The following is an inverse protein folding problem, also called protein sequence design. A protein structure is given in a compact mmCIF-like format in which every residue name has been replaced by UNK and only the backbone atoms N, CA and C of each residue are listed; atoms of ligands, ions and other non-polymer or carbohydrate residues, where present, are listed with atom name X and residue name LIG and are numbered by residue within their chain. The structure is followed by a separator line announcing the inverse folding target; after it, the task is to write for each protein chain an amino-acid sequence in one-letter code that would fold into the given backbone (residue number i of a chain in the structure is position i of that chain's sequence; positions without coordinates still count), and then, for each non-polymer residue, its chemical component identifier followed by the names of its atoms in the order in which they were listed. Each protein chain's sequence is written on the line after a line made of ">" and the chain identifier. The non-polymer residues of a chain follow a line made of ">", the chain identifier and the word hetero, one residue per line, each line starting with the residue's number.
data_IF_825377251684
#
_entry.id   IF_825377251684
#
_cell.length_a   1.000
_cell.length_b   1.000
_cell.length_c   1.000
_cell.angle_alpha   90.00
_cell.angle_beta   90.00
_cell.angle_gamma   90.00
#
_symmetry.space_group_name_H-M   'P 1'
#
loop_
_entity.id
_entity.type
_entity.pdbx_description
1 polymer ?
#
# COMPACT_ATOMS: atom_id res chain seq x y z
N UNK A 1 -1.48 7.67 14.89
CA UNK A 1 -0.11 6.44 14.58
C UNK A 1 0.08 6.01 13.46
N UNK A 2 -0.72 5.86 12.49
CA UNK A 2 0.24 5.47 11.17
C UNK A 2 1.34 6.52 10.59
N UNK A 3 1.50 7.87 10.55
CA UNK A 3 2.80 9.32 10.41
C UNK A 3 3.80 8.79 11.37
N UNK A 4 3.55 8.03 12.10
CA UNK A 4 4.91 8.09 13.09
C UNK A 4 6.09 7.21 12.79
N UNK A 5 5.09 6.02 11.43
CA UNK A 5 5.84 4.97 10.83
C UNK A 5 7.01 5.36 9.84
N UNK A 6 6.76 6.35 9.21
CA UNK A 6 7.36 7.46 8.16
C UNK A 6 8.40 8.26 8.44
N UNK A 7 9.10 8.39 7.80
CA UNK A 7 10.36 9.52 7.71
C UNK A 7 9.89 10.56 8.01
N UNK A 8 10.42 12.28 8.04
CA UNK A 8 9.92 13.50 7.79
C UNK A 8 9.56 13.47 6.78
N UNK A 9 9.92 13.01 5.62
CA UNK A 9 10.45 13.23 4.03
C UNK A 9 9.68 12.11 3.06
N UNK A 10 8.92 11.03 3.96
CA UNK A 10 8.28 10.02 3.42
C UNK A 10 7.27 9.69 3.07
N UNK A 11 7.18 8.91 1.91
CA UNK A 11 6.60 8.79 0.52
C UNK A 11 5.24 7.28 0.88
N UNK A 12 4.02 7.66 0.33
CA UNK A 12 3.32 7.11 -0.38
C UNK A 12 2.93 6.93 -1.55
N UNK A 13 3.19 5.30 -2.15
CA UNK A 13 3.38 5.72 -3.94
C UNK A 13 2.19 4.04 -3.91
N UNK A 14 1.57 4.06 -4.73
CA UNK A 14 0.26 3.13 -4.65
C UNK A 14 -0.97 3.53 -5.15
N UNK A 15 -2.30 3.45 -4.70
CA UNK A 15 -3.38 4.04 -5.14
C UNK A 15 -3.57 5.69 -5.43
N UNK A 16 -2.61 6.31 -4.67
CA UNK A 16 -1.91 7.66 -5.18
C UNK A 16 -0.78 7.75 -4.62
N UNK A 17 -0.21 8.80 -4.71
CA UNK A 17 1.02 9.53 -4.63
C UNK A 17 1.54 10.60 -3.12
N UNK A 18 1.28 10.03 -2.74
CA UNK A 18 1.91 11.48 -1.32
C UNK A 18 3.11 11.47 -0.45
N UNK A 19 3.85 12.30 -0.62
CA UNK A 19 4.71 13.12 0.30
C UNK A 19 5.30 13.93 1.42
N UNK A 20 5.54 13.31 1.98
CA UNK A 20 5.81 14.26 3.85
C UNK A 20 4.46 13.95 4.77
N UNK A 21 4.60 13.92 6.02
CA UNK A 21 3.62 13.84 7.10
C UNK A 21 1.90 14.40 6.56
N UNK A 22 2.25 15.49 6.13
CA UNK A 22 0.61 15.95 5.39
C UNK A 22 -0.09 15.56 4.63
N UNK A 23 0.58 15.90 3.18
CA UNK A 23 -0.03 14.93 2.11
C UNK A 23 -0.50 14.00 2.33
N UNK A 24 0.57 13.08 3.49
CA UNK A 24 0.23 11.36 3.49
C UNK A 24 -1.42 11.28 4.15
N UNK A 25 -1.96 12.47 5.16
CA UNK A 25 -2.23 12.76 6.08
C UNK A 25 -3.64 12.91 5.79
N UNK A 26 -3.34 13.64 4.84
CA UNK A 26 -4.98 14.37 3.81
C UNK A 26 -5.13 12.94 3.13
N UNK A 27 -4.60 11.77 1.93
CA UNK A 27 -4.51 10.86 1.35
C UNK A 27 -5.23 10.00 1.98
N UNK A 28 -4.99 9.52 3.43
CA UNK A 28 -5.30 7.97 3.84
C UNK A 28 -6.62 8.77 4.83
N UNK A 29 -6.82 10.10 4.92
CA UNK A 29 -8.09 10.16 5.46
C UNK A 29 -8.94 10.42 4.45
N UNK A 30 -8.49 10.61 3.36
CA UNK A 30 -9.76 10.79 2.26
C UNK A 30 -10.54 9.30 2.10
N UNK A 31 -9.40 8.46 2.54
CA UNK A 31 -9.79 6.97 1.72
C UNK A 31 -11.15 6.28 1.73
N UNK A 32 -11.58 6.73 3.31
CA UNK A 32 -13.09 6.65 3.11
C UNK A 32 -14.35 7.01 2.30
N UNK A 33 -13.64 8.16 2.11
CA UNK A 33 -14.37 9.16 1.28
C UNK A 33 -15.00 8.65 -0.12
N UNK A 34 -13.14 8.02 -0.49
CA UNK A 34 -13.40 7.57 -1.69
C UNK A 34 -13.72 6.08 -1.60
N UNK A 35 -14.58 5.71 -0.83
CA UNK A 35 -15.25 4.13 -0.55
C UNK A 35 -14.84 3.38 -0.20
N UNK A 36 -13.60 3.42 -0.21
CA UNK A 36 -12.67 2.28 1.41
C UNK A 36 -13.32 2.33 2.18
N UNK A 37 -13.92 1.75 2.95
CA UNK A 37 -14.64 1.82 4.10
C UNK A 37 -14.31 0.84 5.48
N UNK A 38 -13.68 -0.82 4.59
CA UNK A 38 -13.14 -1.69 6.09
C UNK A 38 -12.04 -1.92 4.74
N UNK A 39 -11.14 -2.53 5.70
CA UNK A 39 -9.99 -3.34 5.05
C UNK A 39 -8.86 -3.94 5.81
N UNK A 40 -8.50 -4.95 5.50
CA UNK A 40 -7.47 -5.79 6.63
C UNK A 40 -6.14 -6.26 6.18
N UNK A 41 -5.11 -5.30 5.69
CA UNK A 41 -4.11 -6.24 5.39
C UNK A 41 -3.17 -7.23 6.46
N UNK A 42 -3.22 -8.28 4.91
CA UNK A 42 -2.53 -9.54 5.49
C UNK A 42 -1.25 -9.72 4.51
N UNK A 43 0.26 -9.20 5.67
CA UNK A 43 1.09 -8.89 5.02
C UNK A 43 2.20 -10.40 4.78
N UNK A 44 2.48 -10.60 3.74
CA UNK A 44 3.09 -11.99 3.88
C UNK A 44 4.39 -12.15 3.14
N UNK A 45 5.10 -13.06 3.48
CA UNK A 45 6.61 -13.38 2.40
C UNK A 45 7.95 -12.32 2.31
N UNK A 46 7.79 -12.07 3.94
CA UNK A 46 8.68 -10.62 3.92
C UNK A 46 10.27 -11.40 3.49
N UNK A 47 10.24 -10.51 2.82
CA UNK A 47 12.15 -10.48 2.29
C UNK A 47 12.71 -9.04 2.97
N UNK A 48 14.02 -8.99 3.24
CA UNK A 48 14.69 -7.87 3.94
C UNK A 48 16.24 -8.22 3.49
N UNK A 49 16.40 -6.67 2.70
CA UNK A 49 17.80 -6.58 2.03
C UNK A 49 18.55 -5.29 3.35
N UNK A 50 19.27 -5.64 4.12
CA UNK A 50 20.21 -4.35 5.08
C UNK A 50 20.79 -4.01 4.50
N UNK A 51 21.58 -2.77 4.29
CA UNK A 51 22.27 -1.82 4.34
C UNK A 51 22.87 -0.78 5.24
N UNK A 52 23.47 -0.91 6.26
CA UNK A 52 23.34 -0.56 7.61
C UNK A 52 22.23 -0.04 8.16
N UNK A 53 22.43 1.86 7.63
CA UNK A 53 21.10 2.38 8.21
C UNK A 53 20.07 2.66 6.95
N UNK A 54 19.93 1.86 5.58
CA UNK A 54 19.10 1.10 5.03
C UNK A 54 18.40 0.19 5.07
N UNK A 55 17.34 -0.08 4.30
CA UNK A 55 16.80 -1.44 3.82
C UNK A 55 15.70 -1.10 2.91
N UNK A 56 15.98 -2.43 2.02
CA UNK A 56 14.59 -2.98 1.04
C UNK A 56 13.82 -3.68 1.99
N UNK A 57 12.45 -3.82 1.73
CA UNK A 57 11.91 -4.65 2.38
C UNK A 57 10.86 -4.91 1.07
N UNK A 58 10.86 -6.38 0.47
CA UNK A 58 9.80 -7.50 -0.13
C UNK A 58 8.45 -7.66 0.76
N UNK A 59 7.39 -7.77 -0.30
CA UNK A 59 6.57 -8.47 0.82
C UNK A 59 5.46 -9.08 -0.62
N UNK A 60 4.12 -9.34 0.07
CA UNK A 60 2.82 -9.83 -0.55
C UNK A 60 1.91 -9.57 -0.12
N UNK A 61 1.15 -8.57 -0.29
CA UNK A 61 -0.60 -8.26 0.31
C UNK A 61 -1.38 -9.22 -0.31
N UNK A 62 -2.31 -9.54 0.85
CA UNK A 62 -3.76 -9.92 0.64
C UNK A 62 -4.45 -8.90 1.22
N UNK A 63 -5.62 -8.16 0.96
CA UNK A 63 -6.33 -7.73 1.45
C UNK A 63 -8.12 -7.71 1.02
N UNK A 64 -8.46 -8.54 1.80
CA UNK A 64 -10.21 -8.26 2.13
C UNK A 64 -10.17 -6.55 2.18
N UNK A 65 -11.62 -6.13 1.58
CA UNK A 65 -11.91 -5.07 2.06
C UNK A 65 -14.02 -4.60 1.67
N UNK A 66 -13.67 -3.65 1.70
CA UNK A 66 -15.28 -2.85 1.24
C UNK A 66 -15.44 -1.65 0.77
N UNK A 67 -15.51 -1.66 -0.65
CA UNK A 67 -15.47 -0.42 -1.30
C UNK A 67 -17.15 -0.47 -2.05
N UNK A 68 -17.24 0.93 -1.57
CA UNK A 68 -18.46 1.35 -2.12
C UNK A 68 -19.60 0.58 -1.61
N UNK A 69 -19.38 -0.13 -0.10
CA UNK A 69 -20.46 -0.89 0.22
C UNK A 69 -20.40 -2.35 -0.32
N UNK A 70 -19.55 -2.56 -1.09
CA UNK A 70 -19.25 -4.40 -1.95
C UNK A 70 -18.29 -4.72 -1.39
N UNK A 71 -18.33 -6.06 -0.91
CA UNK A 71 -17.12 -6.92 -0.60
C UNK A 71 -16.21 -7.18 -1.87
N UNK A 72 -15.10 -6.69 -1.77
CA UNK A 72 -14.25 -6.62 -2.37
C UNK A 72 -12.76 -7.24 -2.07
N UNK A 73 -11.72 -7.34 -3.06
CA UNK A 73 -10.26 -8.31 -2.73
C UNK A 73 -9.28 -7.67 -3.61
N UNK A 74 -8.19 -7.78 -2.86
CA UNK A 74 -6.97 -7.10 -3.44
C UNK A 74 -5.55 -7.80 -3.00
N UNK A 75 -4.89 -8.40 -3.69
CA UNK A 75 -3.58 -9.00 -4.03
C UNK A 75 -2.61 -7.75 -4.63
N UNK A 76 -1.06 -7.92 -3.79
CA UNK A 76 -0.26 -7.14 -4.75
C UNK A 76 0.58 -7.44 -3.84
N UNK A 77 2.11 -6.42 -4.17
CA UNK A 77 3.31 -6.60 -3.70
C UNK A 77 3.86 -5.42 -3.21
N UNK A 78 4.50 -5.42 -1.96
CA UNK A 78 5.18 -3.96 -1.43
C UNK A 78 6.71 -3.99 -1.70
N UNK A 79 7.15 -2.52 -2.12
CA UNK A 79 8.53 -3.03 -2.35
C UNK A 79 9.03 -1.37 -1.59
N UNK A 80 9.45 -1.52 -0.56
CA UNK A 80 9.20 -0.42 0.72
C UNK A 80 10.92 -0.41 0.66
N UNK A 81 11.25 0.82 0.71
CA UNK A 81 12.37 1.19 1.55
C UNK A 81 12.45 1.96 3.03
N UNK A 82 13.28 1.58 3.42
CA UNK A 82 13.53 2.14 4.72
C UNK A 82 14.98 3.36 5.43
N UNK A 83 14.48 3.42 6.34
CA UNK A 83 15.89 4.18 6.69
C UNK A 83 15.62 4.02 8.31
N UNK A 84 17.42 4.13 8.88
CA UNK A 84 16.80 3.63 10.27
C UNK A 84 17.27 5.31 11.15
N UNK A 85 16.67 6.10 11.79
CA UNK A 85 16.91 7.58 12.44
C UNK A 85 17.00 7.24 13.80
N UNK A 86 18.02 7.73 14.57
CA UNK A 86 17.94 7.45 16.09
C UNK A 86 17.37 6.37 16.69
N UNK A 87 18.19 4.74 16.01
CA UNK A 87 18.04 3.70 16.25
C UNK A 87 16.64 3.15 15.73
N UNK A 88 15.41 3.90 15.39
CA UNK A 88 14.17 3.57 15.02
C UNK A 88 14.46 3.15 13.18
N UNK A 89 13.93 2.13 12.88
CA UNK A 89 13.40 2.31 11.15
C UNK A 89 12.23 2.55 11.04
N UNK A 90 12.23 3.75 9.91
CA UNK A 90 11.32 4.10 9.13
C UNK A 90 10.93 4.06 7.88
N UNK A 91 9.59 4.17 7.34
CA UNK A 91 9.37 4.16 5.56
C UNK A 91 9.93 5.49 5.11
N UNK A 92 10.73 5.53 4.34
CA UNK A 92 11.32 6.23 3.55
C UNK A 92 10.01 6.41 2.05
N UNK A 93 9.75 5.13 1.64
CA UNK A 93 8.90 4.78 0.57
C UNK A 93 8.15 3.52 0.87
N UNK A 94 6.81 3.78 1.14
CA UNK A 94 6.02 2.42 1.36
C UNK A 94 5.17 2.57 -0.26
N UNK A 95 6.19 1.54 -1.15
CA UNK A 95 4.96 1.20 -2.20
C UNK A 95 4.44 0.01 -2.38
N UNK A 96 2.79 0.45 -2.97
CA UNK A 96 2.81 -0.79 -3.31
C UNK A 96 1.92 -0.92 -4.79
N UNK A 97 2.20 -2.11 -5.43
CA UNK A 97 1.58 -2.73 -6.56
C UNK A 97 0.47 -3.69 -6.55
N UNK A 98 -0.58 -4.15 -7.60
CA UNK A 98 -1.32 -4.48 -7.38
C UNK A 98 -1.22 -5.52 -8.19
N UNK A 99 -1.80 -6.78 -8.33
CA UNK A 99 -1.75 -7.97 -9.38
C UNK A 99 -3.30 -7.83 -9.60
N UNK A 100 -4.17 -7.66 -8.56
CA UNK A 100 -5.31 -7.55 -9.05
C UNK A 100 -6.61 -6.69 -8.03
N UNK A 101 -7.73 -5.77 -7.78
CA UNK A 101 -8.58 -5.54 -6.97
C UNK A 101 -9.70 -5.45 -7.27
N UNK A 102 -11.00 -5.84 -7.45
CA UNK A 102 -11.78 -6.13 -7.76
C UNK A 102 -12.61 -6.32 -6.54
N UNK A 103 -14.66 -6.45 -6.84
CA UNK A 103 -15.44 -7.64 -6.13
C UNK A 103 -15.62 -8.83 -5.58
N UNK A 104 -15.32 -9.52 -5.02
CA UNK A 104 -15.21 -11.04 -4.77
C UNK A 104 -16.36 -11.44 -5.67
N UNK A 105 -17.90 -11.05 -5.62
CA UNK A 105 -18.61 -11.88 -6.91
C UNK A 105 -18.45 -11.95 -7.80
N UNK A 106 -17.11 -11.43 -8.41
CA UNK A 106 -16.64 -11.44 -9.60
C UNK A 106 -15.53 -12.10 -9.89
N UNK A 107 -14.94 -12.66 -9.09
CA UNK A 107 -13.80 -13.62 -8.81
C UNK A 107 -12.53 -12.92 -8.80
N UNK A 108 -11.35 -13.55 -9.09
CA UNK A 108 -9.93 -12.76 -9.17
C UNK A 108 -9.06 -13.32 -10.31
N UNK A 109 -8.51 -12.81 -11.09
CA UNK A 109 -7.50 -13.05 -12.14
C UNK A 109 -6.34 -11.90 -12.43
N UNK A 110 -5.14 -11.99 -12.69
CA UNK A 110 -4.15 -10.93 -12.78
C UNK A 110 -4.82 -10.15 -14.09
N UNK A 111 -4.62 -9.05 -13.49
CA UNK A 111 -4.41 -7.54 -14.29
C UNK A 111 -5.90 -7.17 -14.24
N UNK A 112 -7.31 -7.83 -13.60
CA UNK A 112 -8.73 -7.50 -13.31
C UNK A 112 -8.40 -6.09 -12.15
N UNK A 113 -8.56 -5.11 -12.66
CA UNK A 113 -9.20 -3.78 -11.96
C UNK A 113 -10.27 -3.15 -11.65
N UNK A 114 -11.11 -3.11 -10.58
CA UNK A 114 -12.71 -2.72 -10.65
C UNK A 114 -12.19 -0.57 -9.89
N UNK A 115 -10.91 -0.45 -9.22
CA UNK A 115 -10.50 0.81 -9.12
C UNK A 115 -9.53 1.19 -10.29
N UNK A 116 -9.32 2.54 -10.54
CA UNK A 116 -8.50 3.19 -11.46
C UNK A 116 -7.64 3.36 -11.05
N UNK A 117 -7.19 3.59 -10.17
CA UNK A 117 -6.10 4.09 -9.07
C UNK A 117 -5.32 2.68 -8.50
N UNK A 118 -5.55 1.84 -8.84
CA UNK A 118 -5.09 0.32 -8.51
C UNK A 118 -5.04 -0.03 -9.78
N UNK A 119 -5.46 0.25 -10.94
CA UNK A 119 -4.94 0.08 -12.39
C UNK A 119 -3.39 0.51 -12.97
N UNK A 120 -3.38 1.91 -12.75
CA UNK A 120 -2.21 2.60 -12.55
C UNK A 120 -1.16 2.03 -11.86
N UNK A 121 -1.23 1.51 -10.83
CA UNK A 121 -0.51 0.17 -9.75
C UNK A 121 -0.39 -0.64 -10.46
N UNK A 122 -0.28 -1.33 -11.63
CA UNK A 122 -0.74 -2.59 -11.64
C UNK A 122 0.92 -2.92 -11.70
N UNK A 123 0.89 -4.24 -11.46
CA UNK A 123 1.95 -5.02 -11.57
C UNK A 123 2.79 -5.76 -12.83
N UNK A 124 2.03 -5.92 -13.65
CA UNK A 124 1.69 -5.71 -14.88
C UNK A 124 0.77 -5.04 -16.14
N UNK A 125 1.49 -4.14 -17.08
CA UNK A 125 0.66 -3.04 -18.25
C UNK A 125 0.62 -3.91 -19.15
#
# INVERSE_FOLDING_TARGET
>A
ALMTLFAEDGEFDGLGRARGKAEMRDFFGALSDGGLTAFWHFITNLEIDLDGARATVRSFLWQPCVTDGTPAIAAGRYTDQLVKIDGRWLYRVKQVRFHFFGPLAQGWDENQFALDSARRAAVHA
#
